data_IF_156272341715
#
_entry.id   IF_156272341715
#
_cell.length_a   1.000
_cell.length_b   1.000
_cell.length_c   1.000
_cell.angle_alpha   90.00
_cell.angle_beta   90.00
_cell.angle_gamma   90.00
#
_symmetry.space_group_name_H-M   'P 1'
#
loop_
_entity.id
_entity.type
_entity.pdbx_description
1 polymer ?
#
# COMPACT_ATOMS: atom_id res chain seq x y z
N UNK A 1 -19.11 0.63 -1.27
CA UNK A 1 -19.01 -0.40 -0.50
C UNK A 1 -17.42 -0.78 -0.55
N UNK A 2 -16.58 -0.56 0.08
CA UNK A 2 -14.90 -0.12 -0.15
C UNK A 2 -14.52 -2.00 -0.10
N UNK A 3 -13.55 -1.53 -1.25
CA UNK A 3 -12.45 -3.32 -0.83
C UNK A 3 -12.30 -3.51 0.62
N UNK A 4 -11.89 -2.91 0.93
CA UNK A 4 -11.61 -3.24 2.59
C UNK A 4 -12.63 -3.76 3.32
N UNK A 5 -14.21 -2.85 2.73
CA UNK A 5 -15.63 -4.21 3.43
C UNK A 5 -15.64 -5.29 3.18
N UNK A 6 -15.63 -5.62 1.64
CA UNK A 6 -15.93 -6.39 1.11
C UNK A 6 -14.66 -7.72 1.85
N UNK A 7 -13.72 -7.44 1.72
CA UNK A 7 -12.15 -8.44 2.36
C UNK A 7 -13.02 -8.58 3.81
N UNK A 8 -13.49 -7.73 5.16
CA UNK A 8 -13.71 -7.87 6.14
C UNK A 8 -15.30 -8.89 6.10
N UNK A 9 -16.23 -8.24 5.10
CA UNK A 9 -17.29 -9.46 5.12
C UNK A 9 -17.30 -10.51 4.95
N UNK A 10 -15.96 -11.05 4.34
CA UNK A 10 -15.10 -12.52 3.65
C UNK A 10 -14.49 -12.81 5.02
N UNK A 11 -15.01 -12.26 6.38
CA UNK A 11 -13.82 -12.78 7.45
C UNK A 11 -12.43 -12.65 7.07
N UNK A 12 -11.68 -11.78 5.79
CA UNK A 12 -10.59 -11.41 5.64
C UNK A 12 -10.23 -9.92 6.53
N UNK A 13 -8.26 -10.01 6.33
CA UNK A 13 -8.09 -9.02 7.28
C UNK A 13 -6.71 -8.25 6.50
N UNK A 14 -6.81 -7.20 6.31
CA UNK A 14 -5.14 -6.43 5.74
C UNK A 14 -4.62 -5.92 6.49
N UNK A 15 -3.94 -6.48 6.82
CA UNK A 15 -2.58 -5.71 7.48
C UNK A 15 -1.37 -5.40 6.46
N UNK A 16 -1.24 -3.53 7.09
CA UNK A 16 -0.17 -2.77 5.93
C UNK A 16 0.96 -2.64 7.34
N UNK A 17 1.77 -3.19 6.48
CA UNK A 17 3.35 -2.85 6.76
C UNK A 17 4.47 -2.13 5.95
N UNK A 18 4.38 -0.72 6.32
CA UNK A 18 5.22 -0.18 5.19
C UNK A 18 4.51 0.34 4.15
N UNK A 19 4.88 0.10 3.13
CA UNK A 19 4.47 0.08 1.26
C UNK A 19 3.90 -0.86 0.89
N UNK A 20 4.17 -2.02 2.01
CA UNK A 20 3.27 -3.78 1.51
C UNK A 20 1.94 -3.67 2.55
N UNK A 21 1.25 -4.92 1.80
CA UNK A 21 0.30 -5.35 2.81
C UNK A 21 0.27 -6.52 3.00
N UNK A 22 -0.49 -7.88 3.42
CA UNK A 22 -0.34 -9.02 4.08
C UNK A 22 -1.91 -8.91 4.16
N UNK A 23 -2.32 -9.99 3.35
CA UNK A 23 -3.99 -10.44 3.35
C UNK A 23 -4.00 -11.30 3.86
N UNK A 24 -4.52 -11.52 5.14
CA UNK A 24 -5.28 -12.96 5.65
C UNK A 24 -6.34 -13.14 5.17
N UNK A 25 -6.35 -14.49 5.03
CA UNK A 25 -7.06 -15.16 3.88
C UNK A 25 -8.91 -15.18 4.17
N UNK A 26 -8.85 -15.84 5.68
CA UNK A 26 -10.12 -16.21 6.22
C UNK A 26 -11.01 -16.75 5.05
N UNK A 27 -12.41 -16.76 4.68
CA UNK A 27 -13.25 -16.72 3.90
C UNK A 27 -13.26 -16.51 2.55
N UNK A 28 -12.18 -16.16 2.48
CA UNK A 28 -11.93 -15.74 0.79
C UNK A 28 -11.65 -16.37 0.46
N UNK A 29 -12.44 -16.87 -1.34
CA UNK A 29 -11.82 -17.63 -2.34
C UNK A 29 -10.88 -17.42 -3.01
N UNK A 30 -10.53 -18.33 -3.72
CA UNK A 30 -9.74 -17.81 -4.99
C UNK A 30 -9.58 -16.66 -6.31
N UNK A 31 -10.54 -16.98 -6.30
CA UNK A 31 -11.41 -15.84 -6.88
C UNK A 31 -11.41 -14.56 -6.26
N UNK A 32 -11.95 -14.26 -5.13
CA UNK A 32 -12.16 -13.22 -4.56
C UNK A 32 -9.94 -12.45 -4.20
N UNK A 33 -9.39 -13.39 -3.70
CA UNK A 33 -7.75 -13.13 -3.77
C UNK A 33 -7.58 -12.82 -5.19
N UNK A 34 -7.37 -13.09 -6.04
CA UNK A 34 -7.05 -12.92 -7.70
C UNK A 34 -7.52 -11.40 -8.14
N UNK A 35 -9.28 -11.14 -7.93
CA UNK A 35 -9.97 -10.06 -7.75
C UNK A 35 -9.20 -9.01 -6.84
N UNK A 36 -8.92 -9.25 -5.79
CA UNK A 36 -8.10 -8.24 -4.98
C UNK A 36 -6.67 -8.25 -5.50
N UNK A 37 -6.18 -8.83 -5.74
CA UNK A 37 -4.61 -8.68 -6.53
C UNK A 37 -4.79 -7.72 -7.50
N UNK A 38 -5.50 -7.78 -8.43
CA UNK A 38 -6.07 -6.90 -10.02
C UNK A 38 -6.25 -5.61 -8.98
N UNK A 39 -6.63 -5.38 -7.95
CA UNK A 39 -7.09 -4.05 -7.30
C UNK A 39 -6.05 -3.94 -6.13
N UNK A 40 -4.82 -4.31 -5.93
CA UNK A 40 -3.63 -3.94 -5.29
C UNK A 40 -3.82 -2.50 -5.14
N UNK A 41 -3.56 -1.64 -5.89
CA UNK A 41 -2.99 -0.16 -5.79
C UNK A 41 -4.73 0.46 -4.88
N UNK A 42 -5.76 0.20 -5.68
CA UNK A 42 -6.66 0.98 -5.24
C UNK A 42 -7.36 0.15 -3.59
N UNK A 43 -7.06 -1.03 -3.44
CA UNK A 43 -6.88 -0.99 -1.86
C UNK A 43 -5.91 -0.21 -0.59
N UNK A 44 -4.82 -0.14 -1.62
CA UNK A 44 -3.30 0.61 -0.94
C UNK A 44 -3.88 1.72 -0.57
N UNK A 45 -4.55 2.33 -1.74
CA UNK A 45 -5.24 4.10 -1.28
C UNK A 45 -5.64 4.23 -0.35
N UNK A 46 -6.95 3.00 -0.49
CA UNK A 46 -8.03 2.71 0.89
C UNK A 46 -7.03 2.84 2.16
N UNK A 47 -6.11 1.94 1.89
CA UNK A 47 -5.49 1.68 3.51
C UNK A 47 -4.73 2.75 3.66
N UNK A 48 -3.99 3.59 2.68
CA UNK A 48 -2.35 4.43 3.43
C UNK A 48 -3.04 5.55 2.00
N UNK A 49 -3.71 6.50 2.74
CA UNK A 49 -4.04 7.59 2.11
C UNK A 49 -2.93 8.59 1.05
N UNK A 50 -1.39 8.27 1.78
CA UNK A 50 -0.41 8.87 1.12
C UNK A 50 0.45 7.70 0.57
N UNK A 51 -0.41 7.03 -0.21
CA UNK A 51 0.35 5.78 -1.23
C UNK A 51 0.94 6.08 -2.42
N UNK A 52 -0.22 7.18 -3.29
CA UNK A 52 0.19 7.49 -4.52
C UNK A 52 1.21 8.99 -4.02
N UNK A 53 1.64 9.50 -3.29
CA UNK A 53 2.95 10.16 -2.91
C UNK A 53 4.16 9.76 -2.36
N UNK A 54 4.12 8.49 -2.23
CA UNK A 54 4.97 7.50 -1.87
C UNK A 54 5.52 7.16 -3.24
N UNK A 55 4.72 6.53 -4.03
CA UNK A 55 4.30 6.06 -5.29
C UNK A 55 5.54 7.45 -6.43
N UNK A 56 5.16 8.44 -6.46
CA UNK A 56 5.42 9.30 -6.78
C UNK A 56 6.87 9.60 -6.23
N UNK A 57 6.75 9.83 -5.22
CA UNK A 57 8.88 9.80 -4.28
C UNK A 57 9.63 9.02 -4.88
N UNK A 58 9.10 7.32 -4.13
CA UNK A 58 10.04 6.31 -4.68
C UNK A 58 10.54 6.48 -6.15
N UNK A 59 9.46 7.04 -6.96
CA UNK A 59 9.89 7.03 -8.49
C UNK A 59 11.32 7.93 -9.24
N UNK A 60 10.50 8.99 -8.28
CA UNK A 60 11.74 10.68 -8.16
C UNK A 60 12.90 9.88 -7.52
N UNK A 61 13.17 9.33 -6.63
CA UNK A 61 14.39 8.93 -6.12
C UNK A 61 14.59 7.92 -6.97
N UNK A 62 14.49 7.04 -7.51
CA UNK A 62 14.65 5.85 -8.32
C UNK A 62 15.53 6.41 -9.71
N UNK A 63 14.70 7.39 -10.58
CA UNK A 63 14.88 7.63 -11.59
C UNK A 63 15.22 9.15 -12.39
N UNK A 64 15.22 9.73 -11.75
CA UNK A 64 16.16 11.04 -11.16
C UNK A 64 17.20 11.59 -10.31
N UNK A 65 16.72 10.11 -9.20
CA UNK A 65 17.79 10.87 -7.90
C UNK A 65 18.88 9.54 -8.14
N UNK A 66 19.02 8.72 -9.24
CA UNK A 66 19.56 7.38 -9.37
C UNK A 66 20.13 6.22 -8.06
N UNK A 67 18.86 6.35 -7.30
CA UNK A 67 18.52 5.40 -6.27
C UNK A 67 18.30 4.20 -6.60
N UNK A 68 19.12 3.03 -6.21
CA UNK A 68 18.46 1.43 -6.14
C UNK A 68 17.14 1.70 -5.92
N UNK A 69 16.06 0.90 -6.68
CA UNK A 69 14.67 1.05 -6.03
C UNK A 69 14.42 0.53 -4.75
N UNK A 70 14.79 -0.24 -4.24
CA UNK A 70 14.85 -0.56 -2.87
C UNK A 70 15.41 0.41 -1.52
N UNK A 71 16.40 0.96 -1.96
CA UNK A 71 16.72 2.46 -1.93
C UNK A 71 15.55 4.00 -1.31
N UNK A 72 14.80 3.66 -2.65
CA UNK A 72 14.27 4.68 -3.21
C UNK A 72 13.26 4.53 -2.23
N UNK A 73 12.26 3.51 -2.75
CA UNK A 73 11.54 2.67 -1.64
C UNK A 73 11.25 3.37 -0.04
N UNK A 74 12.43 2.99 0.27
CA UNK A 74 12.74 2.66 1.77
C UNK A 74 12.75 4.56 2.06
N UNK A 75 13.75 4.95 1.18
CA UNK A 75 14.02 6.14 1.58
C UNK A 75 12.64 7.56 1.22
N UNK A 76 11.74 6.97 0.36
CA UNK A 76 10.82 7.78 -0.15
C UNK A 76 9.47 7.54 1.48
N UNK A 77 9.49 6.43 1.66
CA UNK A 77 8.28 6.19 2.71
C UNK A 77 8.88 6.66 4.45
N UNK A 78 10.16 7.08 4.42
CA UNK A 78 10.82 7.74 5.60
C UNK A 78 10.19 9.11 5.98
N UNK A 79 10.54 9.60 4.38
CA UNK A 79 10.27 11.14 4.06
C UNK A 79 8.77 11.20 4.21
N UNK A 80 7.66 9.94 3.66
CA UNK A 80 6.50 10.51 3.56
C UNK A 80 5.68 10.17 5.28
N UNK A 81 6.15 9.14 6.01
CA UNK A 81 6.26 9.15 7.29
C UNK A 81 6.67 10.22 8.31
N UNK A 82 7.91 10.74 8.19
CA UNK A 82 8.17 12.43 8.54
C UNK A 82 7.02 13.09 8.55
N UNK A 83 6.58 13.48 7.00
CA UNK A 83 5.76 14.08 6.52
C UNK A 83 4.44 14.44 7.62
N UNK A 84 3.65 12.52 7.31
CA UNK A 84 2.25 12.92 7.99
C UNK A 84 2.93 13.11 9.47
N UNK A 85 3.75 12.74 10.24
CA UNK A 85 3.91 12.74 11.83
C UNK A 85 4.34 14.32 12.21
N UNK A 86 5.09 14.63 11.27
CA UNK A 86 4.76 16.30 11.12
C UNK A 86 3.39 17.27 10.87
N UNK A 87 2.58 16.75 10.63
CA UNK A 87 0.71 17.34 10.09
C UNK A 87 0.26 16.66 11.79
N UNK A 88 0.27 16.25 12.57
CA UNK A 88 0.13 16.35 14.12
C UNK A 88 0.53 17.45 15.33
#
# INVERSE_FOLDING_TARGET
MSILDRIRANGGEVVRDQWRIRLRRGRLTDAAIKWIGERRDELMREVWPSYDDWLERAAIREFDGGQARHEAETAAYEEIMKREAAKC
#
